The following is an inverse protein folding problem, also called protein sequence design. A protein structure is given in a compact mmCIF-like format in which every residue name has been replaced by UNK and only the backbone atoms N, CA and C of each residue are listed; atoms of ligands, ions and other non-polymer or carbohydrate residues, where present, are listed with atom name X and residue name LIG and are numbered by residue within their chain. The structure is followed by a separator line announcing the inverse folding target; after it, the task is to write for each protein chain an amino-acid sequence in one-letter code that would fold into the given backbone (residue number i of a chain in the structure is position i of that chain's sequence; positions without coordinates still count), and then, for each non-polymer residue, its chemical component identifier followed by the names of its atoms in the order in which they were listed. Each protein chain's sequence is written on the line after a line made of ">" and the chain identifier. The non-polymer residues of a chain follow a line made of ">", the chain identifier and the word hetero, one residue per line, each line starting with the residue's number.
data_IF_523138703842
#
_entry.id   IF_523138703842
#
_cell.length_a   1.000
_cell.length_b   1.000
_cell.length_c   1.000
_cell.angle_alpha   90.00
_cell.angle_beta   90.00
_cell.angle_gamma   90.00
#
_symmetry.space_group_name_H-M   'P 1'
#
loop_
_entity.id
_entity.type
_entity.pdbx_description
1 polymer ?
#
# COMPACT_ATOMS: atom_id res chain seq x y z
N UNK A 1 3.29 -77.68 22.03
CA UNK A 1 2.13 -76.94 20.78
C UNK A 1 2.26 -75.52 22.05
N UNK A 2 3.08 -74.72 22.05
CA UNK A 2 2.93 -73.30 22.75
C UNK A 2 3.44 -72.63 21.68
N UNK A 3 3.93 -72.48 20.23
CA UNK A 3 4.12 -71.03 20.53
C UNK A 3 4.00 -70.36 19.22
N UNK A 4 2.40 -70.95 19.00
CA UNK A 4 1.79 -70.35 18.31
C UNK A 4 0.28 -69.08 18.86
N UNK A 5 0.07 -69.39 20.18
CA UNK A 5 -0.22 -68.42 21.11
C UNK A 5 0.42 -67.03 20.87
N UNK A 6 1.46 -66.93 20.69
CA UNK A 6 2.64 -65.46 20.85
C UNK A 6 2.54 -64.47 19.81
N UNK A 7 1.79 -65.03 18.38
CA UNK A 7 1.81 -64.56 17.11
C UNK A 7 0.15 -63.87 16.69
N UNK A 8 -0.28 -64.50 17.46
CA UNK A 8 -2.11 -63.84 17.16
C UNK A 8 -1.67 -62.41 18.31
N UNK A 9 -1.05 -62.24 19.19
CA UNK A 9 -1.10 -61.62 20.31
C UNK A 9 -0.66 -60.50 19.81
N UNK A 10 0.76 -60.37 18.81
CA UNK A 10 1.76 -59.30 18.21
C UNK A 10 0.30 -59.03 16.82
N UNK A 11 -0.02 -59.87 16.01
CA UNK A 11 -0.97 -58.92 14.74
C UNK A 11 -1.93 -57.92 15.81
N UNK A 12 -2.61 -58.25 16.72
CA UNK A 12 -3.78 -57.67 17.37
C UNK A 12 -3.24 -56.47 17.85
N UNK A 13 -2.11 -55.97 18.03
CA UNK A 13 -1.49 -54.93 18.73
C UNK A 13 -0.67 -54.14 17.48
N UNK A 14 -0.45 -54.59 16.28
CA UNK A 14 0.02 -53.99 15.29
C UNK A 14 -1.11 -53.29 14.17
N UNK A 15 -2.81 -53.61 14.37
CA UNK A 15 -3.54 -53.06 13.78
C UNK A 15 -4.40 -52.11 14.60
N UNK A 16 -4.02 -51.48 15.92
CA UNK A 16 -4.70 -50.81 17.12
C UNK A 16 -3.64 -49.31 17.09
N UNK A 17 -2.17 -49.61 17.05
CA UNK A 17 -1.40 -48.59 16.36
C UNK A 17 -1.37 -47.42 15.07
N UNK A 18 -1.72 -48.35 14.33
CA UNK A 18 -1.58 -47.71 13.00
C UNK A 18 -2.89 -47.19 12.46
N UNK A 19 -4.24 -47.08 13.41
CA UNK A 19 -5.38 -46.53 13.03
C UNK A 19 -5.59 -44.85 13.73
N UNK A 20 -4.77 -44.91 15.17
CA UNK A 20 -4.56 -43.89 15.95
C UNK A 20 -3.99 -42.96 15.23
N UNK A 21 -2.96 -43.33 14.03
CA UNK A 21 -2.37 -42.10 13.48
C UNK A 21 -2.70 -41.58 12.18
N UNK A 22 -3.38 -42.47 11.21
CA UNK A 22 -4.31 -41.85 10.36
C UNK A 22 -5.33 -41.23 10.62
N UNK A 23 -5.86 -41.06 11.76
CA UNK A 23 -7.58 -40.29 12.29
C UNK A 23 -6.50 -38.75 12.58
N UNK A 24 -5.47 -38.51 12.90
CA UNK A 24 -4.64 -37.54 13.55
C UNK A 24 -4.29 -36.11 12.58
N UNK A 25 -3.83 -37.11 11.35
CA UNK A 25 -3.75 -36.81 10.20
C UNK A 25 -4.84 -36.06 9.57
N UNK A 26 -5.77 -37.24 9.38
CA UNK A 26 -7.58 -36.83 9.03
C UNK A 26 -7.46 -35.16 9.26
N UNK A 27 -7.29 -35.54 10.61
CA UNK A 27 -8.05 -34.73 11.93
C UNK A 27 -7.24 -33.30 11.32
N UNK A 28 -5.72 -33.18 11.58
CA UNK A 28 -5.07 -32.06 10.74
C UNK A 28 -5.44 -31.71 9.35
N UNK A 29 -5.82 -32.14 8.32
CA UNK A 29 -6.22 -31.68 7.48
C UNK A 29 -7.86 -31.75 7.11
N UNK A 30 -8.41 -31.82 7.97
CA UNK A 30 -9.74 -31.01 8.23
C UNK A 30 -9.16 -30.08 8.93
N UNK A 31 -8.65 -29.45 9.88
CA UNK A 31 -8.83 -28.59 10.64
C UNK A 31 -7.68 -27.18 9.57
N UNK A 32 -6.54 -27.93 8.97
CA UNK A 32 -5.91 -27.22 7.62
C UNK A 32 -7.34 -26.20 6.85
N UNK A 33 -8.53 -27.33 6.19
CA UNK A 33 -9.14 -27.14 5.75
C UNK A 33 -10.35 -25.94 5.86
N UNK A 34 -10.46 -26.19 7.17
CA UNK A 34 -11.24 -25.39 7.79
C UNK A 34 -10.88 -23.83 7.93
N UNK A 35 -9.62 -23.59 8.20
CA UNK A 35 -8.69 -22.51 8.64
C UNK A 35 -8.83 -22.22 6.93
N UNK A 36 -8.58 -22.31 5.90
CA UNK A 36 -8.11 -22.04 4.62
C UNK A 36 -9.53 -21.45 4.38
N UNK A 37 -10.32 -22.17 4.58
CA UNK A 37 -12.05 -21.69 4.13
C UNK A 37 -12.22 -20.31 4.52
N UNK A 38 -12.03 -20.30 6.25
CA UNK A 38 -12.37 -19.34 7.02
C UNK A 38 -11.76 -18.09 6.21
N UNK A 39 -9.99 -17.82 6.39
CA UNK A 39 -9.24 -17.09 5.33
C UNK A 39 -9.77 -16.71 4.36
N UNK A 40 -10.23 -16.99 3.11
CA UNK A 40 -10.94 -16.88 2.29
C UNK A 40 -12.20 -16.58 2.19
N UNK A 41 -13.42 -16.48 3.12
CA UNK A 41 -13.90 -15.86 3.48
C UNK A 41 -13.79 -14.54 4.17
N UNK A 42 -12.56 -14.17 5.00
CA UNK A 42 -12.21 -12.80 5.56
C UNK A 42 -11.94 -12.37 4.51
N UNK A 43 -10.69 -12.80 3.47
CA UNK A 43 -9.95 -11.99 2.81
C UNK A 43 -10.84 -11.53 1.72
N UNK A 44 -12.40 -12.25 1.20
CA UNK A 44 -13.46 -11.95 0.52
C UNK A 44 -14.34 -10.45 1.03
N UNK A 45 -14.50 -10.66 2.13
CA UNK A 45 -15.00 -9.86 3.23
C UNK A 45 -14.32 -8.22 3.07
N UNK A 46 -12.89 -8.62 3.26
CA UNK A 46 -11.92 -7.26 3.41
C UNK A 46 -11.90 -6.59 1.49
N UNK A 47 -12.00 -7.49 0.51
CA UNK A 47 -11.82 -7.04 -0.35
C UNK A 47 -13.01 -6.31 -0.83
N UNK A 48 -14.13 -6.63 -0.40
CA UNK A 48 -15.47 -6.24 -0.29
C UNK A 48 -15.73 -5.30 0.26
N UNK A 49 -15.21 -4.87 1.21
CA UNK A 49 -14.84 -3.27 2.00
C UNK A 49 -14.12 -2.72 1.80
N UNK A 50 -12.83 -2.84 0.59
CA UNK A 50 -12.15 -2.16 0.47
C UNK A 50 -12.93 -1.69 -0.90
N UNK A 51 -13.55 -2.19 -1.98
CA UNK A 51 -14.25 -1.59 -2.98
C UNK A 51 -15.07 -0.82 -2.56
N UNK A 52 -15.95 -1.27 -1.73
CA UNK A 52 -17.24 0.08 -1.38
C UNK A 52 -16.03 1.47 -0.84
N UNK A 53 -15.27 1.34 0.01
CA UNK A 53 -14.85 2.11 0.62
C UNK A 53 -13.75 3.11 -0.67
N UNK A 54 -13.38 2.26 -1.81
CA UNK A 54 -13.32 3.03 -2.91
C UNK A 54 -13.91 3.55 -3.79
N UNK A 55 -15.12 2.62 -4.14
CA UNK A 55 -16.48 3.48 -4.85
C UNK A 55 -16.87 5.24 -3.91
N UNK A 56 -16.95 5.15 -2.41
CA UNK A 56 -17.16 6.21 -1.43
C UNK A 56 -16.22 7.18 -1.98
N UNK A 57 -14.48 6.59 -2.23
CA UNK A 57 -13.76 8.19 -2.22
C UNK A 57 -13.92 8.64 -3.64
N UNK A 58 -13.71 7.46 -4.55
CA UNK A 58 -13.62 7.80 -6.06
C UNK A 58 -14.94 9.01 -6.44
N UNK A 59 -16.40 8.85 -5.78
CA UNK A 59 -17.47 9.68 -5.78
C UNK A 59 -17.03 10.69 -5.33
N UNK A 60 -16.40 11.36 -4.23
CA UNK A 60 -16.07 12.70 -3.88
C UNK A 60 -15.05 12.79 -4.55
N UNK A 61 -13.86 12.15 -4.60
CA UNK A 61 -12.77 13.09 -5.16
C UNK A 61 -12.31 11.77 -6.45
N UNK A 62 -12.51 12.20 -7.70
CA UNK A 62 -12.14 11.18 -8.53
C UNK A 62 -10.95 11.09 -8.90
N UNK A 63 -9.64 9.80 -8.40
CA UNK A 63 -8.33 9.70 -8.63
C UNK A 63 -8.20 10.44 -9.90
N UNK A 64 -7.12 11.19 -10.35
CA UNK A 64 -6.38 11.63 -10.90
C UNK A 64 -4.72 12.13 -11.48
N UNK A 65 -4.70 11.61 -12.20
CA UNK A 65 -2.96 11.81 -12.38
C UNK A 65 -2.83 12.90 -13.80
N UNK A 66 -1.52 13.78 -13.18
CA UNK A 66 -1.11 14.71 -13.87
C UNK A 66 -0.68 13.96 -15.30
N UNK A 67 -1.31 14.31 -16.35
CA UNK A 67 -1.46 13.83 -17.56
C UNK A 67 -0.36 14.23 -18.09
N UNK A 68 0.92 14.87 -17.89
CA UNK A 68 2.16 15.80 -18.37
C UNK A 68 2.92 16.97 -17.66
N UNK A 69 3.71 17.12 -17.50
CA UNK A 69 4.63 17.95 -16.99
C UNK A 69 3.54 19.54 -16.62
N UNK A 70 3.33 20.14 -18.18
CA UNK A 70 2.33 21.04 -18.68
C UNK A 70 1.14 20.96 -17.93
N UNK A 71 0.29 19.87 -17.49
CA UNK A 71 -0.94 19.86 -16.47
C UNK A 71 -0.59 20.24 -15.14
N UNK A 72 0.47 19.35 -14.53
CA UNK A 72 1.15 19.71 -13.23
C UNK A 72 1.51 21.54 -13.14
N UNK A 73 1.95 21.82 -14.60
CA UNK A 73 2.22 23.41 -14.35
C UNK A 73 1.12 24.06 -14.71
N UNK A 74 0.23 23.82 -15.06
CA UNK A 74 -1.01 24.55 -14.82
C UNK A 74 -1.98 24.34 -14.00
N UNK A 75 -1.74 23.60 -13.31
CA UNK A 75 -2.30 23.21 -11.50
C UNK A 75 -2.02 24.15 -10.75
N UNK A 76 -0.30 24.11 -10.75
CA UNK A 76 0.73 25.17 -9.90
C UNK A 76 0.14 26.27 -9.99
N UNK A 77 -0.25 26.61 -11.06
CA UNK A 77 0.24 28.42 -11.45
C UNK A 77 -1.75 28.46 -11.00
N UNK A 78 -2.69 27.80 -10.73
CA UNK A 78 -4.00 27.60 -9.88
C UNK A 78 -3.93 28.20 -8.64
N UNK A 79 -2.96 26.71 -8.07
CA UNK A 79 -3.17 26.93 -6.46
C UNK A 79 -1.86 28.40 -6.66
N UNK A 80 -2.50 28.50 -5.42
CA UNK A 80 -2.05 30.48 -4.51
C UNK A 80 -0.97 29.88 -3.29
N UNK A 81 -0.38 28.41 -2.99
CA UNK A 81 0.56 28.26 -2.06
C UNK A 81 1.70 28.70 -1.81
N UNK A 82 2.37 29.48 -2.89
CA UNK A 82 3.03 29.62 -3.35
C UNK A 82 3.40 30.99 -3.38
N UNK A 83 2.45 31.85 -3.74
CA UNK A 83 1.96 33.48 -3.46
C UNK A 83 2.05 33.74 -2.30
N UNK A 84 1.83 32.65 -1.10
CA UNK A 84 2.00 33.21 0.07
C UNK A 84 3.38 33.55 1.36
N UNK A 85 3.53 34.42 1.89
CA UNK A 85 4.47 34.80 2.27
C UNK A 85 5.66 33.42 2.90
N UNK A 86 6.46 34.07 2.37
CA UNK A 86 7.72 33.10 2.33
C UNK A 86 7.97 32.29 4.35
N UNK A 87 7.83 31.18 4.44
CA UNK A 87 8.26 30.72 5.55
C UNK A 87 9.08 30.58 6.75
N UNK A 88 9.09 31.15 7.92
CA UNK A 88 10.44 31.14 8.38
C UNK A 88 11.18 30.09 9.26
N UNK A 89 9.64 29.08 9.45
CA UNK A 89 10.16 27.69 10.24
C UNK A 89 10.05 26.14 9.51
N UNK A 90 10.36 25.34 9.74
CA UNK A 90 10.24 24.46 9.10
C UNK A 90 8.37 23.27 9.04
N UNK A 91 8.16 24.06 10.45
CA UNK A 91 6.54 23.74 10.74
C UNK A 91 5.81 24.34 9.64
N UNK A 92 5.84 25.47 9.81
CA UNK A 92 5.25 26.75 8.62
C UNK A 92 5.37 26.10 7.33
N UNK A 93 6.97 25.77 6.80
CA UNK A 93 6.64 24.99 5.69
C UNK A 93 6.01 24.25 5.29
N UNK A 94 6.14 23.48 6.11
CA UNK A 94 5.59 21.87 5.97
C UNK A 94 3.89 22.04 5.51
N UNK A 95 3.46 23.01 6.82
CA UNK A 95 2.08 23.30 7.00
C UNK A 95 1.21 23.82 5.29
N UNK A 96 2.16 23.97 5.03
CA UNK A 96 1.83 25.04 3.73
C UNK A 96 1.96 24.16 2.63
N UNK A 97 2.84 23.18 2.71
CA UNK A 97 2.92 22.06 2.03
C UNK A 97 1.79 21.20 2.15
N UNK A 98 1.49 20.73 3.42
CA UNK A 98 -0.19 19.76 3.72
C UNK A 98 -1.26 20.45 2.94
N UNK A 99 -1.34 22.29 2.71
CA UNK A 99 -2.47 22.85 2.21
C UNK A 99 -2.29 22.60 1.13
N UNK A 100 -1.02 22.90 -0.12
CA UNK A 100 -0.71 22.27 -1.49
C UNK A 100 -1.68 21.11 -1.06
N UNK A 101 -0.92 19.62 -0.81
CA UNK A 101 -1.82 18.56 -0.97
C UNK A 101 -3.24 18.36 -0.63
N UNK A 102 -3.86 19.11 0.18
CA UNK A 102 -5.36 19.23 0.75
C UNK A 102 -6.06 19.61 -0.69
N UNK A 103 -5.43 20.79 -1.42
CA UNK A 103 -5.80 21.28 -2.69
C UNK A 103 -6.10 20.73 -3.86
N UNK A 104 -4.32 19.42 -4.03
CA UNK A 104 -4.47 18.68 -4.87
C UNK A 104 -5.42 17.47 -4.70
N UNK A 105 -6.14 17.05 -3.85
CA UNK A 105 -6.73 15.80 -3.16
C UNK A 105 -8.01 16.05 -3.47
N UNK A 106 -8.71 17.70 -3.24
CA UNK A 106 -9.66 18.17 -3.65
C UNK A 106 -9.87 18.14 -5.16
N UNK A 107 -9.43 18.24 -5.90
CA UNK A 107 -9.32 18.62 -7.38
C UNK A 107 -9.04 16.93 -7.76
N UNK A 108 -8.59 15.92 -6.75
CA UNK A 108 -8.55 14.61 -7.43
C UNK A 108 -7.15 14.13 -7.59
N UNK A 109 -6.60 14.99 -7.59
CA UNK A 109 -5.01 14.84 -7.77
C UNK A 109 -4.37 13.99 -6.59
N UNK A 110 -3.53 13.66 -6.64
CA UNK A 110 -2.40 12.40 -5.93
C UNK A 110 -0.94 13.29 -5.65
N UNK A 111 -0.67 14.21 -4.41
CA UNK A 111 1.06 14.43 -4.17
C UNK A 111 1.27 14.30 -2.99
N UNK A 112 2.48 13.56 -2.62
CA UNK A 112 3.20 13.35 -1.71
C UNK A 112 3.77 14.82 -1.02
N UNK A 113 3.47 14.95 0.05
CA UNK A 113 4.63 16.33 0.79
C UNK A 113 5.90 15.43 1.61
N UNK A 114 6.91 15.59 1.36
CA UNK A 114 8.19 15.30 1.73
C UNK A 114 8.90 16.05 2.43
N UNK A 115 9.84 15.48 3.16
CA UNK A 115 11.15 16.30 4.05
C UNK A 115 12.14 15.53 3.85
N UNK A 116 13.49 16.25 3.83
CA UNK A 116 14.51 16.30 4.41
C UNK A 116 15.47 16.86 5.11
N UNK A 117 15.74 15.88 6.49
CA UNK A 117 16.63 17.33 7.36
C UNK A 117 17.90 17.13 7.30
N UNK A 118 18.53 17.61 6.77
CA UNK A 118 20.43 17.46 7.15
C UNK A 118 20.81 17.93 8.36
N UNK A 119 20.33 19.09 8.47
CA UNK A 119 20.43 19.36 9.57
C UNK A 119 19.60 20.89 10.54
N UNK A 120 19.58 20.68 11.77
CA UNK A 120 19.10 22.03 12.57
C UNK A 120 18.73 22.99 12.01
N UNK A 121 19.81 23.69 10.56
CA UNK A 121 19.56 24.79 10.03
C UNK A 121 19.41 24.47 8.39
N UNK A 122 19.70 23.05 8.03
CA UNK A 122 19.58 23.14 6.57
C UNK A 122 18.49 21.46 6.79
N UNK A 123 17.18 21.94 6.03
CA UNK A 123 16.18 21.26 5.40
C UNK A 123 15.41 21.71 4.33
N UNK A 124 14.96 20.28 3.85
CA UNK A 124 14.10 20.48 2.86
C UNK A 124 12.26 20.64 3.28
N UNK A 125 11.37 20.65 2.37
CA UNK A 125 10.15 20.37 2.08
C UNK A 125 9.68 20.78 1.12
N UNK A 126 9.33 19.80 -0.12
CA UNK A 126 9.12 19.42 -1.43
C UNK A 126 8.12 18.71 -1.32
N UNK A 127 7.00 18.91 -2.77
CA UNK A 127 6.09 18.22 -2.83
C UNK A 127 6.50 17.27 -3.95
N UNK A 128 5.96 16.07 -4.35
CA UNK A 128 6.19 15.12 -4.84
C UNK A 128 4.73 14.37 -5.70
N UNK A 129 5.07 14.17 -7.24
CA UNK A 129 4.20 13.37 -7.68
C UNK A 129 4.62 12.37 -8.86
N UNK A 130 3.78 11.43 -9.50
CA UNK A 130 4.40 10.63 -10.31
C UNK A 130 3.64 10.94 -11.88
N UNK A 131 4.14 11.20 -12.90
CA UNK A 131 3.81 12.07 -14.43
C UNK A 131 4.69 10.37 -15.06
N UNK A 132 3.59 9.56 -16.24
CA UNK A 132 4.16 8.86 -16.85
C UNK A 132 5.40 7.76 -16.15
N UNK A 133 5.17 7.91 -14.88
CA UNK A 133 6.25 6.93 -14.55
C UNK A 133 7.55 6.93 -14.00
N UNK A 134 7.83 8.60 -14.09
CA UNK A 134 8.51 9.42 -13.62
C UNK A 134 7.97 10.57 -12.26
N UNK A 135 9.31 10.46 -11.44
CA UNK A 135 8.37 10.94 -10.07
C UNK A 135 9.10 12.35 -10.56
N UNK A 136 8.61 13.58 -9.68
CA UNK A 136 8.23 15.38 -10.27
C UNK A 136 8.63 15.40 -8.83
N UNK A 137 9.79 16.58 -8.76
CA UNK A 137 9.71 16.87 -7.44
C UNK A 137 9.65 18.89 -7.25
N UNK A 138 8.86 19.28 -6.36
CA UNK A 138 9.30 20.96 -6.66
C UNK A 138 9.37 21.83 -5.37
N UNK A 139 9.95 22.65 -5.65
CA UNK A 139 9.48 23.87 -3.93
C UNK A 139 7.90 24.50 -4.23
N UNK A 140 7.46 24.24 -3.27
CA UNK A 140 6.05 24.74 -2.56
C UNK A 140 6.14 26.31 -2.53
N UNK A 141 7.27 26.84 -2.72
CA UNK A 141 7.45 28.69 -2.42
C UNK A 141 7.99 28.97 -3.62
N UNK A 142 8.88 27.89 -4.77
CA UNK A 142 8.50 28.20 -6.16
C UNK A 142 7.79 27.49 -7.32
N UNK A 143 7.20 26.68 -7.39
CA UNK A 143 6.05 26.18 -8.08
C UNK A 143 7.09 25.88 -9.22
N UNK A 144 8.25 25.26 -9.06
CA UNK A 144 9.39 24.78 -10.39
C UNK A 144 9.63 23.14 -10.67
N UNK A 145 9.00 22.31 -11.03
CA UNK A 145 8.94 21.29 -11.19
C UNK A 145 10.31 20.71 -11.66
N UNK A 146 10.77 19.57 -11.59
CA UNK A 146 12.15 19.14 -11.76
C UNK A 146 12.18 17.48 -11.46
N UNK A 147 13.14 16.47 -12.28
CA UNK A 147 13.56 15.87 -11.62
C UNK A 147 14.69 15.48 -11.30
N UNK A 148 14.70 14.87 -9.84
CA UNK A 148 16.09 14.66 -9.24
C UNK A 148 16.75 13.47 -9.36
N UNK A 149 18.07 13.39 -9.83
CA UNK A 149 18.98 12.39 -10.52
C UNK A 149 18.83 11.52 -9.60
N UNK A 150 18.70 10.00 -9.87
CA UNK A 150 18.63 9.22 -9.00
C UNK A 150 17.32 8.69 -8.50
N UNK A 151 16.48 9.06 -8.98
CA UNK A 151 15.00 8.66 -8.37
C UNK A 151 14.54 7.54 -9.00
N UNK A 152 14.60 7.35 -10.29
CA UNK A 152 14.38 6.26 -10.83
C UNK A 152 12.74 6.55 -11.70
N UNK A 153 12.40 5.17 -12.32
CA UNK A 153 11.03 5.28 -12.87
C UNK A 153 10.45 4.29 -12.02
N UNK A 154 8.93 4.73 -11.53
CA UNK A 154 7.57 4.03 -11.13
C UNK A 154 7.29 3.26 -12.03
N UNK A 155 7.71 1.55 -12.01
CA UNK A 155 6.71 1.15 -12.83
C UNK A 155 5.01 1.33 -11.69
N UNK A 156 4.54 1.87 -12.33
CA UNK A 156 2.39 1.19 -11.97
C UNK A 156 2.48 0.20 -12.79
N UNK A 157 1.95 -1.30 -11.62
CA UNK A 157 1.52 -1.98 -12.46
C UNK A 157 0.44 -2.02 -13.00
N UNK A 158 -0.24 -1.06 -13.12
CA UNK A 158 -1.83 -0.56 -13.90
C UNK A 158 -1.11 -0.71 -15.19
N UNK A 159 -0.66 -1.50 -16.15
CA UNK A 159 -0.46 -1.44 -17.52
C UNK A 159 -1.73 -1.96 -17.92
N UNK A 160 -2.60 -1.14 -18.75
CA UNK A 160 -4.28 -1.93 -19.32
C UNK A 160 -3.60 -2.76 -20.05
N UNK A 161 -5.00 -3.91 -19.49
CA UNK A 161 -4.85 -4.92 -19.93
C UNK A 161 -6.17 -4.90 -20.58
#
# INVERSE_FOLDING_TARGET
>A
MKTLKWLLALCAAAVFLAGCTSNSRYQVAVDKNTALSQQVTDLSSQLGTLQGKYDQIAKVYPPREFASLNDLTAWLAIDKTSDLPPSGTMEALYSKALGQQAAALKDGYVISVDQEVISDQFYFVFCTTVIGGQVWVWDIETDEPYQPIGFGTVSTGLSKQ
#
